data_IF_716295281387
#
_entry.id   IF_716295281387
#
_cell.length_a   1.000
_cell.length_b   1.000
_cell.length_c   1.000
_cell.angle_alpha   90.00
_cell.angle_beta   90.00
_cell.angle_gamma   90.00
#
_symmetry.space_group_name_H-M   'P 1'
#
loop_
_entity.id
_entity.type
_entity.pdbx_description
1 polymer ?
#
# COMPACT_ATOMS: atom_id res chain seq x y z
N UNK A 1 -5.81 -6.65 28.68
CA UNK A 1 -5.04 -5.70 28.93
C UNK A 1 -5.21 -4.81 27.43
N UNK A 2 -5.29 -3.36 28.24
CA UNK A 2 -5.55 -2.24 26.90
C UNK A 2 -3.65 -2.19 26.64
N UNK A 3 -3.58 -2.18 24.96
CA UNK A 3 -2.39 -1.76 25.03
C UNK A 3 -2.37 -0.22 24.70
N UNK A 4 -3.28 -0.13 23.78
CA UNK A 4 -3.65 1.73 23.67
C UNK A 4 -4.77 2.26 24.29
N UNK A 5 -5.13 3.63 24.94
CA UNK A 5 -5.79 4.13 25.99
C UNK A 5 -6.49 4.48 24.52
N UNK A 6 -8.02 4.95 24.71
CA UNK A 6 -9.12 5.42 24.18
C UNK A 6 -8.72 6.94 24.06
N UNK A 7 -8.39 7.43 25.02
CA UNK A 7 -8.05 8.95 24.59
C UNK A 7 -6.63 9.19 23.71
N UNK A 8 -5.62 7.99 23.88
CA UNK A 8 -4.66 8.73 22.60
C UNK A 8 -5.06 7.89 21.20
N UNK A 9 -6.15 7.33 21.18
CA UNK A 9 -6.73 6.78 19.56
C UNK A 9 -7.86 7.72 19.25
N UNK A 10 -8.52 8.83 20.22
CA UNK A 10 -9.25 9.83 20.07
C UNK A 10 -8.32 11.31 19.53
N UNK A 11 -7.14 11.04 20.06
CA UNK A 11 -6.43 12.19 20.22
C UNK A 11 -5.19 12.01 18.67
N UNK A 12 -5.60 10.92 18.47
CA UNK A 12 -5.00 10.63 16.90
C UNK A 12 -5.83 10.69 15.71
N UNK A 13 -6.68 10.71 16.11
CA UNK A 13 -8.13 10.79 15.38
C UNK A 13 -8.20 12.30 14.66
N UNK A 14 -8.34 13.02 15.73
CA UNK A 14 -8.42 14.46 15.63
C UNK A 14 -7.16 15.03 15.37
N UNK A 15 -5.77 14.72 15.74
CA UNK A 15 -4.78 15.50 14.84
C UNK A 15 -4.63 15.06 13.53
N UNK A 16 -5.24 14.25 13.25
CA UNK A 16 -5.10 13.56 11.47
C UNK A 16 -6.03 14.02 10.76
N UNK A 17 -7.15 14.65 11.38
CA UNK A 17 -8.36 15.05 11.07
C UNK A 17 -9.46 14.23 10.29
N UNK A 18 -9.35 13.00 10.82
CA UNK A 18 -10.11 12.09 10.37
C UNK A 18 -11.57 12.30 11.20
N UNK A 19 -12.47 12.27 10.50
CA UNK A 19 -13.95 12.50 11.05
C UNK A 19 -14.84 11.45 11.65
N UNK A 20 -14.57 10.16 10.93
CA UNK A 20 -15.18 8.65 11.53
C UNK A 20 -14.20 7.75 11.07
N UNK A 21 -13.26 7.55 12.30
CA UNK A 21 -12.23 6.31 11.83
C UNK A 21 -13.33 5.16 11.83
N UNK A 22 -14.64 4.62 11.91
CA UNK A 22 -14.69 3.39 11.33
C UNK A 22 -14.90 3.53 9.69
N UNK A 23 -15.03 4.99 9.19
CA UNK A 23 -15.50 5.14 7.59
C UNK A 23 -13.92 5.04 7.12
N UNK A 24 -12.93 5.01 8.12
CA UNK A 24 -11.58 5.84 7.54
C UNK A 24 -11.17 5.18 6.09
N UNK A 25 -10.52 5.22 5.20
CA UNK A 25 -9.63 4.88 4.60
C UNK A 25 -8.30 4.03 4.67
N UNK A 26 -7.92 2.98 3.85
CA UNK A 26 -6.52 2.72 4.11
C UNK A 26 -5.54 2.94 4.58
N UNK A 27 -5.47 4.14 3.84
CA UNK A 27 -4.12 5.38 3.98
C UNK A 27 -4.49 5.80 5.40
N UNK A 28 -5.85 6.73 6.00
CA UNK A 28 -6.02 7.60 7.26
C UNK A 28 -5.25 6.22 8.41
N UNK A 29 -5.92 4.65 8.04
CA UNK A 29 -5.76 3.53 9.10
C UNK A 29 -4.23 3.63 9.32
N UNK A 30 -3.47 3.94 8.06
CA UNK A 30 -2.24 3.32 7.58
C UNK A 30 -1.47 4.78 8.74
N UNK A 31 -2.00 5.90 8.78
CA UNK A 31 -1.71 7.17 9.67
C UNK A 31 -1.62 7.27 10.96
N UNK A 32 -3.08 6.55 11.52
CA UNK A 32 -3.16 6.27 12.80
C UNK A 32 -2.32 5.45 13.44
N UNK A 33 -2.12 4.44 12.83
CA UNK A 33 -1.58 3.51 13.38
C UNK A 33 0.53 3.76 13.00
N UNK A 34 0.96 4.22 12.65
CA UNK A 34 1.75 5.33 12.32
C UNK A 34 1.84 6.11 13.56
N UNK A 35 1.26 7.22 13.79
CA UNK A 35 0.88 7.80 14.95
C UNK A 35 0.78 7.18 16.56
N UNK A 36 0.07 6.11 16.30
CA UNK A 36 0.26 5.49 17.99
C UNK A 36 1.65 4.75 17.94
N UNK A 37 2.09 3.65 17.18
CA UNK A 37 3.50 3.41 16.85
C UNK A 37 4.67 4.81 17.57
N UNK A 38 4.83 6.05 17.01
CA UNK A 38 5.31 6.92 17.64
C UNK A 38 5.41 7.36 18.72
N UNK A 39 4.14 7.48 19.52
CA UNK A 39 3.76 7.71 20.89
C UNK A 39 3.79 7.10 21.50
N UNK A 40 4.16 5.56 21.30
CA UNK A 40 4.00 4.40 22.31
C UNK A 40 5.14 3.44 22.23
N UNK A 41 5.94 4.13 21.01
CA UNK A 41 6.87 2.85 20.86
C UNK A 41 7.01 1.68 20.88
N UNK A 42 5.77 1.16 20.59
CA UNK A 42 5.06 -0.28 20.43
C UNK A 42 4.86 -0.46 18.70
N UNK A 43 5.67 -1.13 18.16
CA UNK A 43 5.38 -1.43 16.97
C UNK A 43 4.03 -2.64 16.51
N UNK A 44 3.19 -1.88 15.48
CA UNK A 44 2.36 -2.75 15.38
C UNK A 44 2.79 -4.18 14.44
N UNK A 45 1.76 -5.01 14.83
CA UNK A 45 1.47 -6.52 13.65
C UNK A 45 0.88 -5.89 12.91
N UNK A 46 1.31 -5.25 11.17
CA UNK A 46 0.32 -5.28 10.09
C UNK A 46 -1.02 -5.93 9.51
N UNK A 47 -1.94 -6.16 9.65
CA UNK A 47 -2.57 -7.21 9.05
C UNK A 47 -3.64 -6.29 8.15
N UNK A 48 -3.96 -4.81 7.89
CA UNK A 48 -4.79 -4.10 7.62
C UNK A 48 -4.26 -3.75 5.86
N UNK A 49 -3.30 -4.35 5.21
CA UNK A 49 -3.38 -4.91 4.06
C UNK A 49 -2.41 -6.33 3.93
N UNK A 50 -3.47 -6.62 2.03
CA UNK A 50 -2.39 -7.88 1.68
C UNK A 50 -1.53 -7.25 1.16
N UNK A 51 -0.02 -7.74 1.56
CA UNK A 51 1.38 -7.67 1.11
C UNK A 51 1.61 -8.76 1.03
N UNK A 52 2.19 -9.57 -0.53
CA UNK A 52 2.94 -10.53 -0.64
C UNK A 52 4.60 -10.74 0.25
N UNK A 53 4.51 -11.54 1.02
CA UNK A 53 5.90 -11.25 1.76
C UNK A 53 7.12 -12.01 1.14
N UNK A 54 7.33 -12.56 -0.14
CA UNK A 54 8.05 -13.05 -1.14
C UNK A 54 8.28 -12.36 -2.40
N UNK A 55 9.42 -12.46 -2.48
CA UNK A 55 9.86 -11.42 -3.40
C UNK A 55 9.36 -11.41 -5.26
N UNK A 56 9.44 -10.75 -5.45
CA UNK A 56 8.80 -10.84 -7.24
C UNK A 56 9.89 -11.69 -7.72
N UNK A 57 9.20 -12.79 -8.51
CA UNK A 57 9.89 -13.26 -9.40
C UNK A 57 10.91 -12.91 -10.50
N UNK A 58 12.12 -13.40 -10.33
CA UNK A 58 13.30 -12.57 -10.63
C UNK A 58 13.25 -12.78 -13.04
N UNK A 59 12.68 -13.65 -12.76
CA UNK A 59 11.87 -13.28 -14.61
C UNK A 59 11.20 -12.24 -15.01
N UNK A 60 9.99 -12.20 -14.20
CA UNK A 60 9.78 -10.76 -14.46
C UNK A 60 10.15 -9.40 -14.24
N UNK A 61 11.29 -9.73 -13.33
CA UNK A 61 12.07 -8.40 -13.00
C UNK A 61 13.18 -8.24 -14.19
N UNK A 62 13.34 -9.36 -14.24
CA UNK A 62 14.85 -9.44 -15.79
C UNK A 62 13.65 -8.45 -16.83
N UNK A 63 12.55 -9.36 -17.11
CA UNK A 63 11.71 -8.81 -18.22
C UNK A 63 11.68 -7.31 -18.68
N UNK A 64 11.41 -6.85 -17.01
CA UNK A 64 10.71 -5.33 -17.03
C UNK A 64 11.61 -4.50 -16.98
N UNK A 65 12.91 -4.71 -16.72
CA UNK A 65 14.54 -4.26 -16.96
C UNK A 65 14.12 -4.06 -18.32
N UNK A 66 14.60 -5.27 -19.01
CA UNK A 66 14.93 -5.32 -20.64
C UNK A 66 13.74 -4.63 -21.03
N UNK A 67 12.81 -4.08 -20.94
CA UNK A 67 11.35 -3.92 -21.63
C UNK A 67 11.97 -2.00 -21.33
N UNK A 68 12.09 -1.68 -20.27
CA UNK A 68 12.46 -0.30 -19.53
C UNK A 68 13.71 0.17 -20.63
N UNK A 69 14.84 -0.59 -20.95
CA UNK A 69 15.95 -0.51 -21.72
C UNK A 69 15.99 -0.33 -22.98
N UNK A 70 14.33 -1.07 -23.49
CA UNK A 70 13.95 -0.62 -24.82
C UNK A 70 13.53 0.15 -24.95
N UNK A 71 12.98 1.36 -24.22
CA UNK A 71 12.24 2.51 -24.18
C UNK A 71 10.82 2.35 -24.30
N UNK A 72 9.88 1.47 -23.72
CA UNK A 72 8.48 0.94 -24.26
C UNK A 72 7.54 1.67 -23.53
N UNK A 73 8.48 2.35 -22.71
CA UNK A 73 7.80 2.79 -21.37
C UNK A 73 7.65 4.75 -21.91
N UNK A 74 8.61 4.87 -22.75
CA UNK A 74 8.03 6.30 -23.96
C UNK A 74 7.15 6.44 -24.44
N UNK A 75 6.26 5.36 -24.51
CA UNK A 75 5.19 5.41 -25.96
C UNK A 75 3.90 5.16 -25.35
N UNK A 76 2.78 5.78 -25.89
CA UNK A 76 1.49 6.06 -25.06
C UNK A 76 0.84 4.79 -25.46
N UNK A 77 0.30 3.57 -24.57
CA UNK A 77 -0.69 2.57 -24.99
C UNK A 77 -1.91 2.76 -25.70
N UNK A 78 -2.53 1.62 -26.58
CA UNK A 78 -3.68 1.85 -26.75
C UNK A 78 -4.74 1.95 -25.82
N UNK A 79 -5.79 2.71 -25.50
CA UNK A 79 -6.67 2.65 -24.25
C UNK A 79 -7.19 1.10 -24.21
N UNK A 80 -7.41 0.50 -24.89
CA UNK A 80 -7.99 -0.98 -24.82
C UNK A 80 -6.72 -2.10 -24.34
N UNK A 81 -5.67 -1.94 -24.10
CA UNK A 81 -4.11 -2.08 -23.22
C UNK A 81 -3.54 -2.99 -24.84
N UNK A 82 -2.21 -3.42 -24.49
CA UNK A 82 -1.09 -4.21 -25.08
C UNK A 82 -1.92 -5.35 -26.08
N UNK A 83 -1.66 -6.00 -26.55
CA UNK A 83 -2.42 -7.26 -27.12
C UNK A 83 -1.59 -8.36 -27.13
N UNK A 84 -0.40 -8.14 -27.09
CA UNK A 84 0.68 -9.37 -26.63
C UNK A 84 -0.25 -9.33 -24.86
N UNK A 85 -0.30 -8.37 -24.30
CA UNK A 85 -0.50 -8.86 -22.44
C UNK A 85 -2.02 -9.45 -23.09
N UNK A 86 -2.84 -9.15 -23.09
CA UNK A 86 -4.36 -9.64 -23.34
C UNK A 86 -4.21 -11.43 -24.32
N UNK A 87 -3.18 -11.85 -24.79
CA UNK A 87 -3.18 -12.93 -25.32
C UNK A 87 -2.52 -13.63 -24.35
N UNK A 88 -1.55 -13.43 -23.62
CA UNK A 88 -1.06 -14.21 -22.84
C UNK A 88 -1.63 -14.15 -21.53
N UNK A 89 -2.86 -12.96 -20.84
CA UNK A 89 -3.61 -13.66 -19.89
C UNK A 89 -5.27 -13.88 -20.04
N UNK A 90 -5.44 -14.48 -21.48
CA UNK A 90 -6.14 -15.40 -21.88
C UNK A 90 -6.11 -16.97 -21.93
#
# INVERSE_FOLDING_TARGET
>A
MKIFSEELVEKAVKELHIADLSKATIGEVLLVAQYLEKETGIPFIRMDQGSPGLPVNQLGVEAEKAALDRGVGSQYPAAAGVPELKYEAS
#
